data_IF_925119596680
#
_entry.id   IF_925119596680
#
_cell.length_a   1.000
_cell.length_b   1.000
_cell.length_c   1.000
_cell.angle_alpha   90.00
_cell.angle_beta   90.00
_cell.angle_gamma   90.00
#
_symmetry.space_group_name_H-M   'P 1'
#
loop_
_entity.id
_entity.type
_entity.pdbx_description
1 polymer ?
#
# COMPACT_ATOMS: atom_id res chain seq x y z
N UNK A 1 -31.88 -37.43 -30.61
CA UNK A 1 -30.17 -37.23 -29.91
C UNK A 1 -29.51 -36.44 -30.48
N UNK A 2 -28.84 -36.28 -31.12
CA UNK A 2 -27.49 -35.91 -31.86
C UNK A 2 -27.19 -34.23 -31.83
N UNK A 3 -28.66 -33.96 -32.02
CA UNK A 3 -29.24 -32.09 -32.10
C UNK A 3 -29.14 -31.19 -31.07
N UNK A 4 -29.72 -32.21 -29.64
CA UNK A 4 -29.93 -32.28 -28.31
C UNK A 4 -28.22 -31.67 -27.50
N UNK A 5 -27.37 -32.73 -27.93
CA UNK A 5 -26.26 -33.21 -27.15
C UNK A 5 -25.37 -31.39 -27.89
N UNK A 6 -25.65 -31.90 -29.33
CA UNK A 6 -24.71 -30.39 -29.63
C UNK A 6 -25.29 -28.99 -28.81
N UNK A 7 -26.89 -28.99 -29.26
CA UNK A 7 -27.08 -27.26 -28.58
C UNK A 7 -26.27 -27.60 -26.66
N UNK A 8 -26.49 -28.66 -26.10
CA UNK A 8 -25.74 -28.21 -24.81
C UNK A 8 -24.47 -28.20 -24.39
N UNK A 9 -23.75 -28.72 -25.57
CA UNK A 9 -21.99 -29.01 -25.98
C UNK A 9 -22.01 -26.95 -26.05
N UNK A 10 -22.90 -26.32 -27.06
CA UNK A 10 -22.41 -25.08 -27.22
C UNK A 10 -23.01 -24.20 -25.81
N UNK A 11 -24.13 -24.57 -25.05
CA UNK A 11 -24.81 -23.35 -24.61
C UNK A 11 -23.38 -23.79 -23.22
N UNK A 12 -22.78 -24.36 -22.57
CA UNK A 12 -21.72 -25.28 -21.93
C UNK A 12 -20.67 -24.33 -22.27
N UNK A 13 -20.31 -24.29 -23.57
CA UNK A 13 -18.77 -23.25 -24.23
C UNK A 13 -19.12 -21.92 -23.61
N UNK A 14 -20.53 -21.09 -23.93
CA UNK A 14 -20.67 -20.33 -24.21
C UNK A 14 -20.92 -19.44 -22.74
N UNK A 15 -21.20 -20.28 -21.33
CA UNK A 15 -21.10 -20.17 -20.22
C UNK A 15 -19.86 -20.01 -19.76
N UNK A 16 -18.94 -20.93 -19.99
CA UNK A 16 -17.56 -20.60 -19.84
C UNK A 16 -16.90 -19.31 -20.28
N UNK A 17 -17.14 -18.94 -21.37
CA UNK A 17 -16.73 -17.58 -21.89
C UNK A 17 -16.92 -16.68 -20.88
N UNK A 18 -18.37 -16.16 -20.76
CA UNK A 18 -18.74 -15.26 -19.57
C UNK A 18 -18.06 -15.35 -18.51
N UNK A 19 -17.85 -16.54 -17.67
CA UNK A 19 -16.79 -15.80 -16.63
C UNK A 19 -15.63 -16.21 -16.39
N UNK A 20 -14.82 -15.93 -17.75
CA UNK A 20 -13.19 -15.70 -17.72
C UNK A 20 -12.57 -14.53 -17.54
N UNK A 21 -13.68 -13.45 -17.58
CA UNK A 21 -12.42 -12.18 -17.31
C UNK A 21 -13.23 -11.02 -16.39
N UNK A 22 -13.17 -12.42 -14.88
CA UNK A 22 -12.77 -11.02 -14.03
C UNK A 22 -10.82 -10.43 -14.00
N UNK A 23 -11.18 -9.57 -14.58
CA UNK A 23 -9.37 -9.21 -14.58
C UNK A 23 -9.34 -8.70 -13.16
N UNK A 24 -8.11 -9.87 -12.54
CA UNK A 24 -7.68 -9.09 -11.30
C UNK A 24 -6.86 -7.86 -11.37
N UNK A 25 -7.63 -6.77 -10.98
CA UNK A 25 -7.22 -5.67 -11.15
C UNK A 25 -6.26 -5.29 -9.91
N UNK A 26 -4.64 -5.51 -10.13
CA UNK A 26 -3.70 -5.30 -9.02
C UNK A 26 -4.19 -4.03 -8.63
N UNK A 27 -3.42 -3.59 -7.44
CA UNK A 27 -4.05 -2.85 -6.40
C UNK A 27 -3.27 -1.64 -7.11
N UNK A 28 -4.57 -0.31 -6.88
CA UNK A 28 -4.03 0.79 -7.63
C UNK A 28 -2.92 1.99 -6.44
N UNK A 29 -1.23 1.59 -7.02
CA UNK A 29 -0.77 2.47 -6.17
C UNK A 29 -0.58 3.77 -7.12
N UNK A 30 -0.45 4.57 -6.48
CA UNK A 30 0.03 6.20 -7.08
C UNK A 30 0.94 6.85 -5.99
N UNK A 31 1.90 7.13 -7.40
CA UNK A 31 3.36 7.97 -6.27
C UNK A 31 2.69 9.31 -6.47
N UNK A 32 3.09 9.61 -5.41
CA UNK A 32 2.64 10.96 -3.98
C UNK A 32 3.93 11.44 -3.74
N UNK A 33 5.54 10.80 -3.76
CA UNK A 33 6.81 11.68 -3.25
C UNK A 33 7.83 10.80 -3.84
N UNK A 34 9.07 11.62 -4.43
CA UNK A 34 9.73 10.40 -4.48
C UNK A 34 11.27 11.66 -4.31
N UNK A 35 12.34 10.64 -3.81
CA UNK A 35 13.72 11.54 -3.32
C UNK A 35 14.49 10.43 -3.61
N UNK A 36 16.24 11.00 -3.28
CA UNK A 36 17.09 9.66 -3.12
C UNK A 36 17.24 8.64 -2.04
N UNK A 37 16.66 8.67 -1.65
CA UNK A 37 16.08 6.97 -0.53
C UNK A 37 14.89 6.45 -0.81
N UNK A 38 13.76 6.77 -1.25
CA UNK A 38 12.92 5.98 -1.94
C UNK A 38 11.51 6.75 -2.57
N UNK A 39 10.76 6.15 -3.54
CA UNK A 39 9.85 6.26 -4.12
C UNK A 39 8.59 6.09 -3.09
N UNK A 40 7.76 6.83 -2.96
CA UNK A 40 6.41 6.85 -2.11
C UNK A 40 5.13 6.21 -2.69
N UNK A 41 4.53 5.54 -2.56
CA UNK A 41 3.20 5.08 -3.32
C UNK A 41 1.91 4.97 -2.25
N UNK A 42 0.63 5.48 -2.43
CA UNK A 42 -0.45 5.25 -1.88
C UNK A 42 -1.66 4.20 -2.95
N UNK A 43 -2.23 3.30 -2.07
CA UNK A 43 -2.93 2.66 -2.30
C UNK A 43 -4.88 3.31 -2.75
N UNK A 44 -4.58 4.15 -3.95
CA UNK A 44 -6.14 4.24 -4.16
C UNK A 44 -7.72 3.79 -3.69
N UNK A 45 -7.21 2.27 -4.27
CA UNK A 45 -8.42 1.76 -4.07
C UNK A 45 -8.83 1.46 -2.52
N UNK A 46 -8.01 1.70 -1.45
CA UNK A 46 -7.91 1.04 -0.20
C UNK A 46 -8.00 2.38 0.75
N UNK A 47 -8.31 3.78 0.04
CA UNK A 47 -7.85 4.42 0.67
C UNK A 47 -9.48 4.63 1.76
N UNK A 48 -9.20 4.44 2.96
CA UNK A 48 -10.80 4.67 3.92
C UNK A 48 -11.04 5.78 4.94
N UNK A 49 -12.43 5.78 5.28
CA UNK A 49 -12.82 7.14 5.95
C UNK A 49 -13.55 6.37 7.14
N UNK A 50 -12.45 6.24 8.19
CA UNK A 50 -13.66 5.72 9.55
C UNK A 50 -14.21 6.88 10.58
N UNK A 51 -13.94 8.38 10.12
CA UNK A 51 -14.74 9.26 10.49
C UNK A 51 -14.58 10.49 9.84
N UNK A 52 -15.13 11.60 10.10
CA UNK A 52 -15.28 12.54 9.02
C UNK A 52 -14.30 13.52 8.88
N UNK A 53 -13.10 13.83 9.61
CA UNK A 53 -11.73 13.89 9.29
C UNK A 53 -10.57 12.80 8.90
N UNK A 54 -11.02 11.75 9.34
CA UNK A 54 -9.87 10.93 9.59
C UNK A 54 -9.65 10.10 8.54
N UNK A 55 -8.71 9.89 7.78
CA UNK A 55 -8.39 8.56 5.89
C UNK A 55 -7.22 7.95 6.59
N UNK A 56 -7.78 7.03 6.41
CA UNK A 56 -6.90 5.98 6.67
C UNK A 56 -6.57 5.50 5.50
N UNK A 57 -5.35 4.82 5.79
CA UNK A 57 -4.18 4.85 4.07
C UNK A 57 -3.17 3.89 3.91
N UNK A 58 -3.33 3.39 2.81
CA UNK A 58 -2.23 2.29 2.81
C UNK A 58 -0.58 2.78 2.03
N UNK A 59 0.23 2.79 2.30
CA UNK A 59 1.57 3.51 1.81
C UNK A 59 2.72 2.38 1.70
N UNK A 60 3.28 2.24 0.33
CA UNK A 60 4.23 1.54 -0.04
C UNK A 60 5.36 2.25 -0.09
N UNK A 61 6.40 2.36 0.27
CA UNK A 61 7.78 2.48 -0.18
C UNK A 61 8.70 1.70 -0.85
N UNK A 62 9.66 2.05 -1.94
CA UNK A 62 10.11 0.85 -2.56
C UNK A 62 11.79 2.16 -2.10
N UNK A 63 12.46 1.80 -1.78
CA UNK A 63 13.82 2.17 -1.48
C UNK A 63 14.59 1.86 -2.52
N UNK A 64 15.22 3.09 -2.80
CA UNK A 64 16.71 3.08 -3.26
C UNK A 64 18.31 2.43 -2.68
N UNK A 65 19.06 1.54 -3.17
CA UNK A 65 20.33 1.29 -2.31
C UNK A 65 20.69 2.04 -1.03
N UNK A 66 20.81 3.47 -1.32
CA UNK A 66 21.04 4.43 -0.27
C UNK A 66 20.14 4.26 0.83
N UNK A 67 18.72 3.93 0.78
CA UNK A 67 17.71 4.18 1.36
C UNK A 67 17.44 3.27 2.29
N UNK A 68 18.37 1.50 1.58
CA UNK A 68 18.26 0.47 2.76
C UNK A 68 19.42 0.61 3.32
N UNK A 69 20.86 1.47 3.30
CA UNK A 69 21.79 1.69 3.83
C UNK A 69 21.37 2.50 4.82
N UNK A 70 20.77 3.43 4.36
CA UNK A 70 20.02 4.48 6.01
C UNK A 70 19.25 3.50 6.87
N UNK A 71 18.31 2.55 6.32
CA UNK A 71 17.53 1.57 7.22
C UNK A 71 18.21 0.90 8.22
N UNK A 72 19.36 0.29 8.04
CA UNK A 72 20.53 -0.53 7.90
C UNK A 72 21.12 0.10 9.21
N UNK A 73 21.63 1.07 8.76
CA UNK A 73 22.30 2.10 10.04
C UNK A 73 20.82 2.23 11.09
N UNK A 74 19.96 2.45 11.04
CA UNK A 74 19.02 3.46 11.66
C UNK A 74 18.27 2.34 12.46
N UNK A 75 18.04 0.80 11.94
CA UNK A 75 17.23 -0.07 12.31
C UNK A 75 17.69 -1.49 12.31
N UNK A 76 19.25 -1.86 11.85
CA UNK A 76 19.98 -2.72 12.21
C UNK A 76 20.10 -3.91 10.68
N UNK A 77 20.92 -4.55 10.64
CA UNK A 77 21.02 -5.66 9.58
C UNK A 77 19.92 -6.44 9.17
N UNK A 78 19.41 -6.84 10.09
CA UNK A 78 18.14 -7.00 9.54
C UNK A 78 16.94 -6.61 8.55
N UNK A 79 17.51 -5.84 8.11
CA UNK A 79 17.06 -4.71 7.02
C UNK A 79 18.08 -4.76 5.47
N UNK A 80 19.26 -5.58 5.74
CA UNK A 80 20.27 -5.35 4.59
C UNK A 80 19.35 -5.81 3.37
N UNK A 81 18.44 -6.63 3.32
CA UNK A 81 17.92 -7.50 1.80
C UNK A 81 16.43 -6.97 1.94
N UNK A 82 16.34 -5.50 2.28
CA UNK A 82 14.62 -4.95 2.13
C UNK A 82 14.90 -4.03 0.72
N UNK A 83 13.63 -4.51 0.07
CA UNK A 83 13.39 -3.95 -1.09
C UNK A 83 12.07 -2.99 -1.11
N UNK A 84 11.21 -3.02 -0.63
CA UNK A 84 10.22 -2.15 0.22
C UNK A 84 9.32 -3.00 1.11
N UNK A 85 8.51 -1.49 1.88
CA UNK A 85 7.88 -1.50 3.33
C UNK A 85 6.06 -1.28 2.80
N UNK A 86 5.29 -2.11 3.44
CA UNK A 86 3.98 -1.59 3.72
C UNK A 86 3.16 -0.92 4.48
N UNK A 87 2.94 0.15 5.30
CA UNK A 87 2.77 0.91 6.02
C UNK A 87 0.96 0.90 5.65
N UNK A 88 0.19 1.54 7.11
CA UNK A 88 -0.81 1.55 7.51
C UNK A 88 -1.10 2.77 8.15
N UNK A 89 -1.27 3.92 7.70
CA UNK A 89 -1.45 5.52 8.20
C UNK A 89 -2.46 6.39 8.81
N UNK A 90 -3.02 6.65 9.25
CA UNK A 90 -4.12 7.70 9.28
C UNK A 90 -3.56 8.98 9.32
N UNK A 91 -4.23 10.40 8.68
CA UNK A 91 -4.30 11.48 8.72
C UNK A 91 -5.36 11.63 9.23
N UNK A 92 -5.50 13.26 10.33
CA UNK A 92 -6.10 13.69 10.53
C UNK A 92 -6.41 15.21 9.33
N UNK A 93 -7.23 15.20 8.47
CA UNK A 93 -7.09 16.76 7.61
C UNK A 93 -7.55 17.83 7.81
N UNK A 94 -8.26 17.51 9.26
CA UNK A 94 -9.08 19.20 9.85
C UNK A 94 -7.02 19.55 10.56
N UNK A 95 -6.81 18.60 11.42
CA UNK A 95 -5.75 19.07 12.21
C UNK A 95 -4.59 19.16 11.34
N UNK A 96 -3.97 18.64 10.26
CA UNK A 96 -3.12 18.34 9.68
C UNK A 96 -2.01 17.24 10.40
N UNK A 97 -2.25 16.41 10.90
CA UNK A 97 -1.59 15.66 11.85
C UNK A 97 -2.14 14.30 11.09
N UNK A 98 -0.72 13.62 11.32
CA UNK A 98 -0.42 11.77 10.81
C UNK A 98 -0.15 10.92 12.26
N UNK A 99 -0.79 9.89 11.96
CA UNK A 99 0.10 9.04 12.89
C UNK A 99 0.28 7.21 12.23
N UNK A 100 0.83 6.42 13.03
CA UNK A 100 1.53 5.24 12.27
C UNK A 100 0.46 4.42 12.83
N UNK A 101 0.71 3.21 12.41
CA UNK A 101 -0.49 2.33 12.81
C UNK A 101 0.38 0.81 12.70
N UNK A 102 0.78 0.76 11.77
CA UNK A 102 1.81 -0.76 11.26
C UNK A 102 2.54 -0.34 10.18
N UNK A 103 4.00 -1.41 9.88
CA UNK A 103 4.68 -1.63 8.65
C UNK A 103 4.98 -2.68 9.07
N UNK A 104 5.08 -3.43 7.17
CA UNK A 104 5.40 -4.55 6.80
C UNK A 104 6.97 -4.38 6.18
N UNK A 105 7.91 -4.72 5.99
CA UNK A 105 9.19 -4.85 5.39
C UNK A 105 9.64 -6.07 4.60
N UNK A 106 9.67 -6.16 3.21
CA UNK A 106 10.18 -7.07 2.81
C UNK A 106 10.86 -7.47 1.91
N UNK A 107 11.55 -8.52 1.37
CA UNK A 107 12.63 -8.22 0.45
C UNK A 107 12.18 -8.62 -0.92
N UNK A 108 13.16 -8.10 -1.88
CA UNK A 108 13.18 -8.64 -3.12
C UNK A 108 12.56 -9.78 -3.58
N UNK A 109 12.29 -10.88 -3.07
CA UNK A 109 11.49 -12.39 -3.49
C UNK A 109 10.23 -12.18 -2.61
N UNK A 110 9.88 -10.97 -2.11
CA UNK A 110 8.25 -10.83 -1.37
C UNK A 110 8.38 -11.38 -0.04
N UNK A 111 9.01 -11.93 0.49
CA UNK A 111 9.40 -12.37 2.05
C UNK A 111 9.25 -11.66 2.78
N UNK A 112 8.71 -11.56 3.81
CA UNK A 112 8.87 -10.48 5.16
C UNK A 112 9.86 -10.85 6.22
N UNK A 113 10.55 -9.95 5.98
CA UNK A 113 11.69 -9.98 7.07
C UNK A 113 11.99 -8.87 8.45
N UNK A 114 10.80 -8.09 8.39
CA UNK A 114 10.33 -6.90 10.06
C UNK A 114 8.96 -6.58 9.80
N UNK A 115 8.35 -6.03 10.78
CA UNK A 115 7.12 -5.69 11.61
C UNK A 115 7.38 -4.43 12.72
N UNK A 116 6.56 -3.69 12.51
CA UNK A 116 6.07 -2.76 13.63
C UNK A 116 5.10 -2.62 13.18
N UNK A 117 4.22 -2.65 14.45
CA UNK A 117 2.56 -2.69 15.08
C UNK A 117 2.49 -1.23 15.92
N UNK A 118 1.72 -0.66 16.13
CA UNK A 118 1.09 0.12 16.90
C UNK A 118 1.08 -0.04 18.52
N UNK A 119 0.88 -1.65 18.53
CA UNK A 119 0.82 -2.14 19.88
C UNK A 119 2.28 -2.31 20.47
N UNK A 120 3.44 -1.61 20.04
CA UNK A 120 4.91 -2.06 20.65
C UNK A 120 5.58 -0.07 20.03
N UNK A 121 4.49 0.55 19.95
CA UNK A 121 5.07 1.90 19.98
C UNK A 121 3.65 3.07 20.50
N UNK A 122 3.85 3.72 20.89
CA UNK A 122 2.36 4.82 21.31
C UNK A 122 2.72 5.87 20.03
N UNK A 123 1.24 5.35 19.26
CA UNK A 123 0.82 6.18 17.99
C UNK A 123 -0.09 7.54 18.44
N UNK A 124 0.85 8.38 18.62
CA UNK A 124 0.66 9.98 18.76
C UNK A 124 0.40 10.24 17.65
N UNK A 125 -0.67 11.23 17.79
CA UNK A 125 -0.83 12.48 16.27
C UNK A 125 0.58 13.25 16.31
N UNK A 126 1.24 12.94 14.93
CA UNK A 126 2.40 13.96 14.85
C UNK A 126 1.76 15.48 14.28
N UNK A 127 1.93 16.71 14.24
CA UNK A 127 2.36 18.11 13.30
C UNK A 127 2.30 17.34 11.49
N UNK A 128 1.92 16.90 11.02
CA UNK A 128 2.76 17.55 9.39
C UNK A 128 3.25 18.38 8.92
N UNK A 129 4.80 18.16 8.75
CA UNK A 129 5.86 18.86 8.59
C UNK A 129 5.62 19.44 7.05
N UNK A 130 5.89 20.98 6.81
CA UNK A 130 5.31 21.22 5.65
C UNK A 130 6.47 20.82 4.19
N UNK A 131 6.05 20.43 3.35
CA UNK A 131 7.11 19.91 2.53
C UNK A 131 7.58 18.53 2.53
N UNK A 132 7.55 17.85 3.73
CA UNK A 132 7.68 16.50 4.05
C UNK A 132 6.98 15.38 3.47
N UNK A 133 7.31 14.06 3.05
CA UNK A 133 6.69 13.04 2.50
C UNK A 133 5.27 12.96 3.11
N UNK A 134 4.73 12.98 4.59
CA UNK A 134 3.83 13.18 5.04
C UNK A 134 2.90 14.42 4.16
N UNK A 135 3.01 15.80 3.79
CA UNK A 135 2.67 16.98 3.66
C UNK A 135 2.67 16.22 1.84
N UNK A 136 3.30 15.85 1.33
CA UNK A 136 2.93 15.14 0.41
C UNK A 136 1.69 14.72 0.02
N UNK A 137 1.57 13.40 0.83
CA UNK A 137 0.29 12.38 1.11
C UNK A 137 -0.41 13.33 0.97
N UNK A 138 -0.68 14.26 2.02
CA UNK A 138 -1.58 14.46 2.99
C UNK A 138 -2.46 15.46 1.82
N UNK A 139 -2.13 16.21 1.22
CA UNK A 139 -1.96 16.73 -0.05
C UNK A 139 -2.88 16.31 -1.47
N UNK A 140 -2.43 15.09 -1.32
CA UNK A 140 -3.16 13.96 -2.32
C UNK A 140 -4.31 13.38 -1.68
N UNK A 141 -5.00 13.36 -0.76
CA UNK A 141 -5.72 12.29 -0.22
C UNK A 141 -6.89 13.15 0.63
N UNK A 142 -6.19 14.07 1.41
CA UNK A 142 -7.47 15.00 1.96
C UNK A 142 -8.16 16.70 1.70
N UNK A 143 -8.00 16.21 0.01
CA UNK A 143 -8.88 16.80 -1.24
C UNK A 143 -10.69 16.80 -0.83
#
# INVERSE_FOLDING_TARGET
MKSLLVKLGVILIIGLAIFGYAKVQGADWRLYDSNNLRKSYYNADRVTRPSKNIVRVWVRWNFTEKGVMDMVRSVGKKLEKLEYSISLNEINCAEKTSRFLSSVYYDNNGKMIYTLSSSKFPTEWLFIVPESNADNLYKKICR
#
